data_IF_376984413961
#
_entry.id   IF_376984413961
#
_cell.length_a   1.000
_cell.length_b   1.000
_cell.length_c   1.000
_cell.angle_alpha   90.00
_cell.angle_beta   90.00
_cell.angle_gamma   90.00
#
_symmetry.space_group_name_H-M   'P 1'
#
loop_
_entity.id
_entity.type
_entity.pdbx_description
1 polymer ?
#
# COMPACT_ATOMS: atom_id res chain seq x y z
N UNK A 1 -7.81 -0.15 -11.59
CA UNK A 1 -8.20 0.99 -10.28
C UNK A 1 -9.23 0.72 -9.30
N UNK A 2 -9.26 0.56 -8.12
CA UNK A 2 -10.36 0.68 -7.13
C UNK A 2 -9.84 1.77 -5.95
N UNK A 3 -10.74 2.09 -5.01
CA UNK A 3 -11.16 2.93 -4.21
C UNK A 3 -11.40 2.14 -3.01
N UNK A 4 -10.62 1.97 -1.69
CA UNK A 4 -10.96 1.66 -0.73
C UNK A 4 -11.38 2.32 0.73
N UNK A 5 -11.99 2.29 1.14
CA UNK A 5 -12.95 2.72 2.49
C UNK A 5 -12.59 2.31 3.83
N UNK A 6 -11.57 2.68 4.58
CA UNK A 6 -11.24 1.94 5.87
C UNK A 6 -12.24 2.50 6.72
N UNK A 7 -13.37 1.28 7.42
CA UNK A 7 -13.98 1.52 8.52
C UNK A 7 -13.38 1.79 9.86
N UNK A 8 -14.29 2.78 10.46
CA UNK A 8 -13.80 3.20 11.84
C UNK A 8 -13.12 2.65 12.97
N UNK A 9 -11.60 2.69 12.97
CA UNK A 9 -11.12 1.65 14.09
C UNK A 9 -10.22 0.21 13.36
N UNK A 10 -10.27 0.39 11.82
CA UNK A 10 -9.50 -0.42 11.17
C UNK A 10 -8.20 0.50 10.42
N UNK A 11 -7.11 0.36 10.61
CA UNK A 11 -5.69 0.63 10.63
C UNK A 11 -4.89 0.24 9.04
N UNK A 12 -5.61 -0.78 8.48
CA UNK A 12 -3.91 -1.59 7.78
C UNK A 12 -5.12 -1.60 6.60
N UNK A 13 -4.31 -1.71 5.49
CA UNK A 13 -4.64 -1.82 4.05
C UNK A 13 -3.23 -2.87 3.52
N UNK A 14 -3.75 -3.61 2.43
CA UNK A 14 -2.52 -4.74 1.63
C UNK A 14 -2.28 -5.29 2.74
N UNK A 15 -2.56 -6.09 3.45
CA UNK A 15 -1.72 -7.02 4.69
C UNK A 15 -2.50 -8.46 4.95
N UNK A 16 -1.98 -9.58 4.76
CA UNK A 16 -0.51 -9.67 3.74
C UNK A 16 -0.34 -8.99 2.77
N UNK A 17 1.30 -8.85 3.05
CA UNK A 17 1.71 -7.94 1.66
C UNK A 17 1.78 -8.74 0.49
N UNK A 18 2.36 -8.47 -0.66
CA UNK A 18 2.33 -8.75 -1.58
C UNK A 18 3.62 -8.02 -2.86
N UNK A 19 4.05 -8.51 -3.80
CA UNK A 19 5.05 -7.71 -5.37
C UNK A 19 4.23 -8.43 -6.29
N UNK A 20 4.92 -8.02 -7.20
CA UNK A 20 4.59 -7.99 -8.69
C UNK A 20 5.81 -7.92 -9.60
N UNK A 21 6.21 -8.86 -10.16
CA UNK A 21 7.38 -8.25 -11.10
C UNK A 21 6.77 -7.37 -12.24
N UNK A 22 5.84 -7.95 -12.88
CA UNK A 22 5.19 -7.54 -14.29
C UNK A 22 4.21 -6.41 -13.87
N UNK A 23 4.19 -5.33 -12.83
CA UNK A 23 2.89 -4.58 -12.66
C UNK A 23 3.66 -3.81 -11.58
N UNK A 24 2.97 -2.00 -11.73
CA UNK A 24 3.65 -1.24 -10.58
C UNK A 24 2.07 -0.93 -10.12
N UNK A 25 2.48 0.06 -8.90
CA UNK A 25 1.37 0.23 -8.23
C UNK A 25 0.86 1.67 -7.57
N UNK A 26 0.20 2.62 -7.67
CA UNK A 26 0.52 4.01 -7.26
C UNK A 26 -0.96 4.44 -6.23
N UNK A 27 -0.27 4.54 -5.06
CA UNK A 27 -1.50 4.63 -4.20
C UNK A 27 -1.73 6.53 -3.80
N UNK A 28 -2.81 6.53 -3.54
CA UNK A 28 -3.19 8.26 -3.45
C UNK A 28 -4.18 8.20 -1.94
N UNK A 29 -3.30 8.54 -1.07
CA UNK A 29 -3.96 8.47 0.57
C UNK A 29 -4.72 9.59 0.53
N UNK A 30 -5.91 9.46 1.38
CA UNK A 30 -7.12 10.79 1.45
C UNK A 30 -7.86 10.38 2.37
N UNK A 31 -8.97 11.18 2.82
CA UNK A 31 -9.56 11.49 3.85
C UNK A 31 -8.80 11.11 5.33
N UNK A 32 -7.67 11.59 5.28
CA UNK A 32 -6.31 11.33 6.41
C UNK A 32 -6.88 12.71 7.54
N UNK A 33 -7.39 12.26 8.64
CA UNK A 33 -7.30 13.35 9.12
C UNK A 33 -6.05 14.29 9.37
N UNK A 34 -5.84 15.61 9.29
CA UNK A 34 -4.96 16.72 10.05
C UNK A 34 -4.08 16.18 10.62
N UNK A 35 -4.20 15.55 12.06
CA UNK A 35 -3.72 15.30 12.80
C UNK A 35 -3.06 13.47 12.48
N UNK A 36 -3.58 12.70 11.92
CA UNK A 36 -3.17 11.72 11.34
C UNK A 36 -1.96 11.32 10.26
N UNK A 37 -1.40 10.17 10.38
CA UNK A 37 -0.72 9.95 9.36
C UNK A 37 -0.78 8.38 8.72
N UNK A 38 -0.72 8.40 7.51
CA UNK A 38 -0.11 6.47 7.09
C UNK A 38 1.32 6.86 6.87
N UNK A 39 1.68 5.31 7.91
CA UNK A 39 2.82 4.53 7.29
C UNK A 39 3.07 3.67 6.63
N UNK A 40 3.42 4.32 5.30
CA UNK A 40 3.28 3.11 4.00
C UNK A 40 4.29 2.44 3.89
N UNK A 41 4.31 1.14 4.26
CA UNK A 41 5.54 -0.06 3.96
C UNK A 41 5.54 0.05 2.73
N UNK A 42 7.36 -0.16 1.92
CA UNK A 42 7.79 -0.03 0.93
C UNK A 42 8.88 -1.22 0.78
N UNK A 43 9.94 -1.07 -0.18
CA UNK A 43 10.88 -1.99 -0.14
C UNK A 43 10.59 -3.47 -0.42
N UNK A 44 11.76 -3.69 -0.98
CA UNK A 44 11.85 -5.48 -1.01
C UNK A 44 11.29 -6.24 0.62
N UNK A 45 10.63 -7.18 0.58
CA UNK A 45 9.93 -7.92 2.01
C UNK A 45 10.98 -7.70 3.10
N UNK A 46 12.31 -8.35 2.52
CA UNK A 46 13.62 -8.55 3.39
C UNK A 46 14.00 -7.30 3.92
N UNK A 47 13.58 -6.44 3.15
CA UNK A 47 14.29 -4.57 3.69
C UNK A 47 13.60 -3.91 3.58
N UNK A 48 12.13 -3.90 4.32
CA UNK A 48 11.14 -2.77 4.29
C UNK A 48 11.73 -1.26 4.83
N UNK A 49 11.12 -0.35 4.28
CA UNK A 49 11.25 0.83 4.59
C UNK A 49 9.48 1.92 4.84
N UNK A 50 10.08 3.05 5.29
CA UNK A 50 8.60 3.74 5.34
C UNK A 50 8.58 5.08 4.85
N UNK A 51 7.37 5.39 4.42
CA UNK A 51 7.11 6.62 4.35
C UNK A 51 6.29 7.28 5.23
N UNK A 52 6.20 7.99 5.52
CA UNK A 52 5.40 8.99 6.34
C UNK A 52 4.45 9.90 5.15
N UNK A 53 3.17 10.04 5.58
CA UNK A 53 2.01 10.11 3.95
C UNK A 53 0.58 11.11 5.15
N UNK A 54 0.31 11.89 4.27
CA UNK A 54 -0.68 13.43 4.73
C UNK A 54 -1.85 13.09 4.14
N UNK A 55 -2.41 13.41 4.13
CA UNK A 55 -3.78 13.36 3.46
C UNK A 55 -3.33 14.24 2.35
N UNK A 56 -3.85 13.28 0.96
CA UNK A 56 -4.07 14.18 -0.50
C UNK A 56 -2.21 13.63 -0.94
N UNK A 57 -1.41 12.75 -0.48
CA UNK A 57 -0.47 12.33 -1.16
C UNK A 57 -0.28 11.33 -1.67
N UNK A 58 0.41 11.05 -2.48
CA UNK A 58 0.55 10.00 -3.83
C UNK A 58 1.62 9.31 -3.47
N UNK A 59 1.91 7.68 -3.71
CA UNK A 59 3.44 6.96 -3.60
C UNK A 59 3.39 6.20 -4.58
N UNK A 60 4.31 6.33 -5.62
CA UNK A 60 4.19 5.34 -6.55
C UNK A 60 5.44 4.18 -5.93
N UNK A 61 4.70 2.54 -6.45
CA UNK A 61 5.72 1.47 -5.86
C UNK A 61 6.32 0.69 -7.22
N UNK A 62 7.40 0.79 -6.75
CA UNK A 62 8.26 -0.29 -8.12
C UNK A 62 7.46 -1.45 -8.07
N UNK A 63 7.86 -2.23 -8.95
CA UNK A 63 7.19 -3.52 -9.16
C UNK A 63 7.58 -5.07 -7.78
N UNK A 64 9.47 -4.25 -7.71
CA UNK A 64 9.79 -5.22 -6.59
C UNK A 64 9.65 -5.28 -5.51
N UNK A 65 8.52 -3.43 -4.68
CA UNK A 65 8.29 -3.29 -4.00
C UNK A 65 6.99 -4.10 -3.41
N UNK A 66 6.61 -3.92 -1.80
CA UNK A 66 5.48 -3.91 -1.18
C UNK A 66 4.94 -3.05 -1.54
N UNK A 67 3.30 -2.87 -0.95
CA UNK A 67 2.59 -1.63 -0.84
C UNK A 67 1.66 -2.02 -0.05
N UNK A 68 2.23 -1.58 1.53
CA UNK A 68 0.82 -1.52 2.35
C UNK A 68 0.74 -0.66 3.37
N UNK A 69 -0.32 -0.03 4.03
CA UNK A 69 -0.35 1.08 4.68
C UNK A 69 -1.14 0.72 5.90
N UNK A 70 -0.70 1.38 7.20
CA UNK A 70 -1.07 1.56 8.33
C UNK A 70 -1.47 3.23 8.90
N UNK A 71 -2.71 3.26 8.69
CA UNK A 71 -2.92 4.82 9.64
C UNK A 71 -2.76 5.12 10.98
N UNK A 72 -2.59 5.99 11.23
CA UNK A 72 -2.91 6.34 12.91
C UNK A 72 -4.58 6.41 12.97
N UNK A 73 -5.02 6.49 12.32
CA UNK A 73 -6.71 6.75 12.31
C UNK A 73 -7.31 6.09 10.91
N UNK A 74 -8.30 5.86 11.20
CA UNK A 74 -8.80 5.29 9.69
C UNK A 74 -8.61 6.27 8.49
N UNK A 75 -8.67 5.55 6.98
CA UNK A 75 -8.80 6.88 5.77
C UNK A 75 -9.06 6.14 4.75
N UNK A 76 -9.00 6.51 3.80
CA UNK A 76 -9.15 6.48 2.19
C UNK A 76 -8.58 6.11 1.24
N UNK A 77 -8.23 5.22 0.53
CA UNK A 77 -7.25 5.41 -0.70
C UNK A 77 -7.49 4.72 -2.16
N UNK A 78 -6.87 5.01 -2.91
CA UNK A 78 -7.25 5.13 -4.41
C UNK A 78 -5.71 4.63 -4.78
N UNK A 79 -5.74 2.66 -5.44
CA UNK A 79 -5.09 2.36 -5.79
C UNK A 79 -5.00 2.26 -7.29
N UNK A 80 -3.90 2.44 -8.11
CA UNK A 80 -4.22 2.01 -9.53
C UNK A 80 -2.83 1.60 -10.00
N UNK A 81 -3.33 0.40 -10.80
CA UNK A 81 -2.33 -0.51 -11.06
C UNK A 81 -1.89 -0.51 -12.77
N UNK A 82 -0.80 -0.71 -13.54
CA UNK A 82 -0.24 -0.78 -14.31
C UNK A 82 0.95 -2.04 -14.91
N UNK A 83 0.77 -2.17 -15.92
CA UNK A 83 1.84 -3.10 -16.18
C UNK A 83 1.29 -4.10 -17.78
N UNK A 84 2.72 -5.03 -17.56
CA UNK A 84 1.93 -6.07 -19.15
C UNK A 84 0.57 -7.17 -18.91
N UNK A 85 0.54 -7.47 -17.81
CA UNK A 85 -0.45 -7.91 -17.79
C UNK A 85 -2.00 -7.30 -16.29
N UNK A 86 -3.02 -7.84 -16.54
CA UNK A 86 -4.23 -7.69 -15.62
C UNK A 86 -4.68 -8.81 -15.01
N UNK A 87 -4.05 -10.01 -15.04
CA UNK A 87 -4.06 -10.70 -13.89
C UNK A 87 -3.61 -10.50 -12.36
N UNK A 88 -4.81 -10.21 -11.70
CA UNK A 88 -4.73 -9.81 -10.28
C UNK A 88 -4.16 -11.03 -9.25
N UNK A 89 -4.15 -12.09 -9.82
CA UNK A 89 -3.19 -13.86 -8.98
C UNK A 89 -2.11 -13.51 -9.73
N UNK A 90 -1.48 -12.81 -10.61
CA UNK A 90 -0.46 -12.86 -10.91
C UNK A 90 0.78 -12.30 -9.89
N UNK A 91 0.69 -12.92 -8.99
CA UNK A 91 1.65 -11.79 -7.40
C UNK A 91 2.59 -13.32 -6.92
N UNK A 92 3.34 -12.15 -5.86
CA UNK A 92 4.26 -12.74 -5.08
C UNK A 92 3.81 -12.75 -3.49
N UNK A 93 3.21 -13.84 -3.01
CA UNK A 93 2.71 -13.18 -1.48
C UNK A 93 4.07 -13.08 -0.52
N UNK A 94 4.24 -12.19 0.30
CA UNK A 94 4.55 -11.78 1.30
C UNK A 94 3.86 -11.77 2.62
N UNK A 95 4.53 -12.97 3.45
CA UNK A 95 3.18 -12.85 4.68
C UNK A 95 4.17 -12.06 5.46
N UNK A 96 3.29 -11.61 6.41
CA UNK A 96 3.62 -10.59 7.86
C UNK A 96 4.99 -11.22 8.76
N UNK A 97 4.88 -12.46 8.45
CA UNK A 97 6.31 -13.26 9.18
C UNK A 97 7.50 -13.02 8.39
N UNK A 98 7.33 -13.10 7.53
CA UNK A 98 8.84 -13.09 6.50
C UNK A 98 9.08 -11.72 5.96
N UNK A 99 8.44 -10.50 6.79
CA UNK A 99 8.75 -8.96 6.69
C UNK A 99 9.75 -8.81 7.48
N UNK A 100 10.90 -7.69 6.83
CA UNK A 100 11.73 -7.34 8.15
C UNK A 100 12.00 -5.88 7.99
#
# INVERSE_FOLDING_TARGET
MGVTELHPGSMWNTMPAHTHDRRTECYLYFDVPEDARVVHLCGEPAETRHLVIADRQAVISPSWSVHSGIGTAAYSFVWAMAGENQSFDDMDPAPVTALR
#
